data_IF_826202797531
#
_entry.id   IF_826202797531
#
_cell.length_a   1.000
_cell.length_b   1.000
_cell.length_c   1.000
_cell.angle_alpha   90.00
_cell.angle_beta   90.00
_cell.angle_gamma   90.00
#
_symmetry.space_group_name_H-M   'P 1'
#
loop_
_entity.id
_entity.type
_entity.pdbx_description
1 polymer ?
#
# COMPACT_ATOMS: atom_id res chain seq x y z
N UNK A 1 -8.95 -10.71 9.80
CA UNK A 1 -7.20 -10.95 11.26
C UNK A 1 -8.31 -10.91 12.14
N UNK A 2 -8.07 -12.03 13.03
CA UNK A 2 -8.26 -12.19 14.88
C UNK A 2 -7.14 -11.15 15.60
N UNK A 3 -7.57 -10.48 15.61
CA UNK A 3 -6.85 -9.49 16.71
C UNK A 3 -6.97 -10.47 18.29
N UNK A 4 -5.50 -10.98 18.52
CA UNK A 4 -5.26 -12.21 19.80
C UNK A 4 -5.80 -11.05 20.70
N UNK A 5 -6.24 -11.67 21.63
CA UNK A 5 -6.73 -10.40 22.97
C UNK A 5 -5.22 -10.65 24.00
N UNK A 6 -4.99 -9.24 24.19
CA UNK A 6 -3.50 -9.51 24.97
C UNK A 6 -3.11 -10.23 26.05
N UNK A 7 -2.70 -11.25 26.36
CA UNK A 7 -2.42 -11.73 27.53
C UNK A 7 -2.63 -11.00 28.86
N UNK A 8 -2.83 -12.16 29.78
CA UNK A 8 -3.44 -11.23 31.33
C UNK A 8 -1.86 -11.03 31.88
N UNK A 9 -1.32 -10.07 31.86
CA UNK A 9 0.24 -10.09 32.79
C UNK A 9 -0.19 -10.51 33.70
N UNK A 10 0.87 -11.50 34.45
CA UNK A 10 1.35 -11.82 35.47
C UNK A 10 2.22 -11.63 36.35
N UNK A 11 2.04 -10.43 37.03
CA UNK A 11 2.62 -9.62 38.20
C UNK A 11 4.02 -10.37 38.79
N UNK A 12 4.00 -12.11 38.85
CA UNK A 12 4.95 -12.72 39.35
C UNK A 12 5.89 -12.93 38.46
N UNK A 13 5.66 -13.15 37.32
CA UNK A 13 7.04 -13.61 36.27
C UNK A 13 7.91 -12.35 35.37
N UNK A 14 7.40 -11.53 35.45
CA UNK A 14 8.10 -9.98 35.47
C UNK A 14 9.83 -10.43 36.21
N UNK A 15 10.41 -10.64 34.99
CA UNK A 15 11.61 -10.23 35.06
C UNK A 15 12.47 -8.81 35.23
N UNK A 16 13.28 -8.58 35.94
CA UNK A 16 13.82 -6.95 35.81
C UNK A 16 14.68 -7.32 34.37
N UNK A 17 14.93 -7.85 33.38
CA UNK A 17 14.77 -7.98 31.56
C UNK A 17 13.75 -7.34 31.04
N UNK A 18 12.48 -8.07 31.26
CA UNK A 18 11.65 -7.40 30.72
C UNK A 18 10.95 -5.94 30.79
N UNK A 19 11.48 -5.54 31.95
CA UNK A 19 11.21 -3.92 31.81
C UNK A 19 11.20 -2.68 30.69
N UNK A 20 11.91 -3.54 29.51
CA UNK A 20 12.66 -2.98 28.39
C UNK A 20 11.32 -3.45 27.61
N UNK A 21 10.61 -4.60 27.53
CA UNK A 21 9.93 -4.85 26.84
C UNK A 21 8.09 -4.66 27.14
N UNK A 22 7.95 -3.50 28.11
CA UNK A 22 6.52 -3.54 28.38
C UNK A 22 5.51 -2.69 27.20
N UNK A 23 6.05 -2.58 26.08
CA UNK A 23 5.15 -2.16 25.33
C UNK A 23 3.68 -2.87 24.81
N UNK A 24 3.45 -4.17 25.56
CA UNK A 24 1.92 -4.89 25.45
C UNK A 24 1.34 -4.12 27.03
N UNK A 25 1.83 -3.10 27.74
CA UNK A 25 0.77 -2.31 28.86
C UNK A 25 0.29 -1.37 27.82
N UNK A 26 0.83 -1.02 26.66
CA UNK A 26 0.50 0.20 26.08
C UNK A 26 -0.60 -0.03 25.20
N UNK A 27 -2.02 0.90 25.00
CA UNK A 27 -3.28 0.65 24.39
C UNK A 27 -2.76 0.15 22.86
N UNK A 28 -3.60 -0.33 22.42
CA UNK A 28 -3.79 -1.16 20.59
C UNK A 28 -3.38 0.32 20.18
N UNK A 29 -2.64 0.23 18.94
CA UNK A 29 -2.61 0.81 17.89
C UNK A 29 -4.07 1.25 17.29
N UNK A 30 -4.56 2.31 17.01
CA UNK A 30 -5.62 3.04 16.78
C UNK A 30 -5.32 3.31 15.21
N UNK A 31 -6.45 2.52 14.44
CA UNK A 31 -6.44 2.92 13.10
C UNK A 31 -7.21 4.00 12.73
N UNK A 32 -7.23 5.57 12.62
CA UNK A 32 -8.65 6.26 11.94
C UNK A 32 -8.36 6.08 10.68
N UNK A 33 -9.76 5.91 10.25
CA UNK A 33 -10.09 5.43 8.63
C UNK A 33 -9.72 6.56 7.67
N UNK A 34 -9.27 6.31 6.35
CA UNK A 34 -9.19 7.25 5.09
C UNK A 34 -10.43 8.44 5.39
N UNK A 35 -10.19 9.62 5.68
CA UNK A 35 -10.62 10.82 5.90
C UNK A 35 -11.20 11.03 5.03
N UNK A 36 -12.37 12.29 4.13
CA UNK A 36 -13.27 12.51 3.39
C UNK A 36 -11.66 12.98 1.78
N UNK A 37 -10.87 13.47 2.70
CA UNK A 37 -9.71 13.92 1.78
C UNK A 37 -8.49 12.61 1.61
N UNK A 38 -9.41 11.41 1.70
CA UNK A 38 -7.44 10.46 1.99
C UNK A 38 -6.55 10.22 2.85
N UNK A 39 -6.60 10.88 3.72
CA UNK A 39 -6.00 10.73 4.88
C UNK A 39 -6.25 9.53 5.81
N UNK A 40 -5.32 9.07 5.70
CA UNK A 40 -5.69 7.59 7.27
C UNK A 40 -4.29 8.47 8.52
N UNK A 41 -4.79 8.21 9.68
CA UNK A 41 -4.15 8.45 10.46
C UNK A 41 -3.78 7.09 11.41
N UNK A 42 -2.81 6.61 11.60
CA UNK A 42 -2.67 5.36 12.92
C UNK A 42 -1.50 6.07 13.95
N UNK A 43 -2.13 6.13 15.02
CA UNK A 43 -2.22 6.45 15.96
C UNK A 43 -1.51 5.08 17.15
N UNK A 44 0.11 5.33 17.15
CA UNK A 44 0.54 4.71 17.90
C UNK A 44 1.51 4.81 19.16
N UNK A 45 1.62 4.20 20.55
CA UNK A 45 2.09 5.02 21.56
C UNK A 45 3.50 3.36 21.53
N UNK A 46 4.70 4.13 22.31
CA UNK A 46 5.90 3.49 22.21
C UNK A 46 6.96 4.19 23.28
N UNK A 47 7.16 3.46 24.64
CA UNK A 47 8.52 4.14 25.38
C UNK A 47 9.66 4.51 24.34
N UNK A 48 10.28 5.55 24.66
CA UNK A 48 11.45 6.36 24.43
C UNK A 48 12.63 5.74 25.45
N UNK A 49 13.93 5.84 24.99
CA UNK A 49 15.24 5.52 25.72
C UNK A 49 14.85 6.13 26.98
N UNK A 50 14.75 7.17 26.67
CA UNK A 50 14.38 7.79 28.34
C UNK A 50 13.24 7.19 29.41
N UNK A 51 12.84 5.76 29.26
CA UNK A 51 11.46 5.62 29.51
C UNK A 51 10.36 6.29 29.67
N UNK A 52 10.20 7.68 28.69
CA UNK A 52 8.63 8.33 28.67
C UNK A 52 8.20 7.81 27.81
N UNK A 53 6.68 7.48 27.87
CA UNK A 53 5.58 7.55 26.78
C UNK A 53 5.68 8.18 25.63
N UNK A 54 5.68 7.83 24.54
CA UNK A 54 5.76 8.64 23.06
C UNK A 54 4.44 8.60 22.61
N UNK A 55 3.82 9.05 21.62
CA UNK A 55 2.57 9.19 20.77
C UNK A 55 3.17 9.24 19.25
N UNK A 56 3.32 8.49 18.63
CA UNK A 56 3.61 8.38 17.24
C UNK A 56 2.38 8.37 16.70
N UNK A 57 2.51 9.27 15.85
CA UNK A 57 1.03 9.70 14.55
C UNK A 57 1.81 9.37 13.19
N UNK A 58 1.61 8.20 12.64
CA UNK A 58 1.77 8.04 11.54
C UNK A 58 0.32 8.54 10.37
N UNK A 59 1.03 9.85 9.53
CA UNK A 59 -0.23 10.17 8.88
C UNK A 59 -0.28 9.70 7.59
N UNK A 60 -0.93 9.02 6.86
CA UNK A 60 -0.75 8.65 5.49
C UNK A 60 -1.54 8.90 4.64
N UNK A 61 -1.07 10.23 3.41
CA UNK A 61 -2.39 10.33 2.39
C UNK A 61 -2.42 9.66 1.34
N UNK A 62 -3.59 9.26 0.60
CA UNK A 62 -3.86 8.22 -0.25
C UNK A 62 -4.23 9.37 -1.30
N UNK A 63 -3.43 9.86 -2.22
CA UNK A 63 -3.87 10.59 -3.65
C UNK A 63 -3.97 10.06 -4.12
N UNK A 64 -5.62 10.28 -5.09
CA UNK A 64 -5.74 9.41 -6.43
C UNK A 64 -5.00 10.21 -7.37
N UNK A 65 -3.84 10.14 -7.62
CA UNK A 65 -3.43 10.84 -8.90
C UNK A 65 -3.74 9.71 -10.10
N UNK A 66 -4.56 10.73 -11.00
CA UNK A 66 -5.24 10.13 -12.44
C UNK A 66 -4.74 8.88 -12.44
N UNK A 67 -5.22 7.55 -12.34
CA UNK A 67 -4.77 6.14 -12.44
C UNK A 67 -5.66 5.99 -13.72
N UNK A 68 -5.56 6.00 -14.82
CA UNK A 68 -5.98 5.26 -15.58
C UNK A 68 -6.49 3.82 -15.54
N UNK A 69 -7.65 3.73 -15.42
CA UNK A 69 -8.53 2.66 -14.90
C UNK A 69 -7.66 0.96 -15.08
N UNK A 70 -6.26 1.13 -14.56
CA UNK A 70 -5.88 -0.12 -14.76
C UNK A 70 -5.53 -1.04 -13.37
N UNK A 71 -5.30 -2.11 -13.52
CA UNK A 71 -5.34 -3.32 -12.45
C UNK A 71 -3.73 -2.95 -12.09
N UNK A 72 -3.46 -3.21 -10.30
CA UNK A 72 -2.12 -3.14 -10.39
C UNK A 72 -1.26 -4.16 -11.27
N UNK A 73 -1.41 -5.73 -11.53
CA UNK A 73 -0.54 -6.60 -11.98
C UNK A 73 -0.98 -5.63 -13.60
N UNK A 74 -1.73 -5.05 -14.08
CA UNK A 74 -1.58 -4.21 -15.45
C UNK A 74 -0.33 -3.13 -15.16
N UNK A 75 -0.23 -2.34 -14.21
CA UNK A 75 0.91 -1.23 -13.93
C UNK A 75 2.48 -2.25 -14.28
N UNK A 76 2.49 -3.19 -13.44
CA UNK A 76 3.82 -4.32 -13.29
C UNK A 76 4.21 -4.63 -14.39
N UNK A 77 3.17 -5.27 -15.20
CA UNK A 77 3.12 -5.71 -16.65
C UNK A 77 3.85 -4.42 -17.74
N UNK A 78 3.32 -3.31 -17.70
CA UNK A 78 3.90 -2.30 -18.51
C UNK A 78 5.45 -1.73 -17.41
N UNK A 79 5.45 -1.81 -16.87
CA UNK A 79 7.51 -1.46 -16.02
C UNK A 79 8.26 -2.74 -16.48
N UNK A 80 7.61 -3.91 -16.98
CA UNK A 80 8.56 -5.58 -17.42
C UNK A 80 9.66 -4.16 -18.76
N UNK A 81 10.77 -5.08 -17.89
CA UNK A 81 11.69 -4.56 -19.58
C UNK A 81 11.83 -5.06 -20.66
N UNK A 82 11.91 -5.14 -21.99
CA UNK A 82 11.83 -5.56 -23.04
C UNK A 82 13.06 -6.00 -23.31
N UNK A 83 12.62 -7.55 -23.72
CA UNK A 83 13.89 -8.74 -24.13
C UNK A 83 13.95 -8.66 -25.65
N UNK A 84 15.16 -9.94 -25.95
CA UNK A 84 15.51 -10.22 -27.03
C UNK A 84 15.73 -8.83 -28.08
N UNK A 85 15.15 -9.21 -29.24
CA UNK A 85 15.47 -8.12 -30.24
C UNK A 85 14.77 -7.01 -29.70
N UNK A 86 13.19 -7.01 -29.26
CA UNK A 86 12.79 -5.87 -28.68
C UNK A 86 13.83 -5.02 -27.50
N UNK A 87 14.51 -5.76 -26.96
CA UNK A 87 15.62 -4.92 -26.10
C UNK A 87 16.37 -3.76 -26.24
N UNK A 88 16.42 -3.21 -27.40
CA UNK A 88 16.64 -2.42 -28.03
C UNK A 88 16.05 -1.49 -28.67
N UNK A 89 14.68 -1.89 -28.74
CA UNK A 89 13.29 -1.03 -29.57
C UNK A 89 13.14 0.10 -28.13
N UNK A 90 13.38 1.29 -29.12
CA UNK A 90 12.79 2.89 -28.35
C UNK A 90 11.15 3.02 -28.59
N UNK A 91 10.75 1.86 -28.96
CA UNK A 91 8.76 2.26 -29.48
C UNK A 91 8.69 3.18 -30.54
N UNK A 92 9.93 3.68 -31.41
CA UNK A 92 9.83 3.83 -32.71
C UNK A 92 9.99 2.91 -33.73
N UNK A 93 10.44 1.58 -33.74
CA UNK A 93 10.98 0.73 -34.21
C UNK A 93 9.62 0.10 -34.97
N UNK A 94 10.53 0.35 -36.59
CA UNK A 94 9.65 0.42 -37.54
C UNK A 94 8.99 -1.00 -37.81
N UNK A 95 8.73 -2.33 -36.81
CA UNK A 95 8.38 -3.32 -36.75
C UNK A 95 6.45 -3.16 -36.82
N UNK A 96 6.10 -2.08 -35.89
CA UNK A 96 4.80 -2.15 -35.73
C UNK A 96 4.21 -0.76 -36.53
N UNK A 97 3.14 -0.76 -37.83
CA UNK A 97 2.52 0.48 -38.26
C UNK A 97 1.47 0.65 -37.53
N UNK A 98 1.30 1.89 -37.48
CA UNK A 98 -0.45 2.31 -37.14
C UNK A 98 -0.91 2.17 -38.48
N UNK A 99 -2.34 1.78 -38.65
CA UNK A 99 -2.91 2.07 -39.45
C UNK A 99 -3.21 3.23 -39.59
N UNK A 100 -3.63 4.20 -40.64
CA UNK A 100 -4.19 5.40 -41.50
C UNK A 100 -5.45 5.12 -41.72
N UNK A 101 -5.78 4.13 -41.79
CA UNK A 101 -6.87 3.39 -42.73
C UNK A 101 -8.46 3.85 -41.47
N UNK A 102 -9.34 4.01 -42.18
CA UNK A 102 -10.68 4.26 -41.25
C UNK A 102 -11.39 2.77 -41.39
N UNK A 103 -11.66 2.02 -40.40
CA UNK A 103 -12.35 0.69 -40.13
C UNK A 103 -13.57 0.95 -39.83
N UNK A 104 -14.81 0.68 -40.89
CA UNK A 104 -15.88 1.10 -40.25
C UNK A 104 -16.60 -0.73 -39.39
N UNK A 105 -16.70 -0.28 -37.94
CA UNK A 105 -17.24 -1.49 -37.86
C UNK A 105 -18.92 -1.28 -37.18
N UNK A 106 -19.58 -1.53 -38.36
CA UNK A 106 -21.04 -1.72 -38.21
C UNK A 106 -21.42 -2.67 -37.12
N UNK A 107 -21.90 -2.74 -36.07
CA UNK A 107 -23.05 -3.54 -35.28
C UNK A 107 -24.51 -3.83 -35.51
N UNK A 108 -24.56 -5.19 -36.11
CA UNK A 108 -25.90 -5.03 -37.17
C UNK A 108 -26.68 -5.06 -35.33
N UNK A 109 -28.22 -4.04 -35.62
CA UNK A 109 -28.82 -3.88 -34.85
C UNK A 109 -29.98 -5.36 -34.91
N UNK A 110 -29.99 -6.17 -33.76
CA UNK A 110 -30.97 -7.45 -33.75
C UNK A 110 -32.12 -6.68 -33.62
N UNK A 111 -32.83 -7.41 -34.33
CA UNK A 111 -34.43 -6.96 -34.88
C UNK A 111 -35.43 -7.14 -33.54
#
# INVERSE_FOLDING_TARGET
MAVEAPAKLRWGELEEDDLGDLDFLLPPPVVIGPDENGVKKVIEYRFNEDGNKVKIITTSRTRKLAKARLSKRALERREWKKFGDAAHSDGADRMTMVSTEEILLERPRAP
#
